data_IF_240255881831
#
_entry.id   IF_240255881831
#
_cell.length_a   1.000
_cell.length_b   1.000
_cell.length_c   1.000
_cell.angle_alpha   90.00
_cell.angle_beta   90.00
_cell.angle_gamma   90.00
#
_symmetry.space_group_name_H-M   'P 1'
#
loop_
_entity.id
_entity.type
_entity.pdbx_description
1 polymer ?
#
# COMPACT_ATOMS: atom_id res chain seq x y z
N UNK A 1 24.34 16.19 -18.53
CA UNK A 1 24.44 15.95 -19.91
C UNK A 1 23.13 15.86 -20.39
N UNK A 2 22.90 16.42 -21.54
CA UNK A 2 21.60 16.53 -22.20
C UNK A 2 21.12 15.41 -22.85
N UNK A 3 19.43 14.84 -22.08
CA UNK A 3 18.73 14.05 -22.28
C UNK A 3 18.79 14.49 -24.01
N UNK A 4 18.89 13.41 -24.61
CA UNK A 4 18.54 13.34 -26.13
C UNK A 4 17.21 12.57 -26.41
N UNK A 5 16.62 13.70 -26.52
CA UNK A 5 14.89 12.81 -26.50
C UNK A 5 14.44 12.60 -28.07
N UNK A 6 14.60 11.52 -28.36
CA UNK A 6 14.27 11.12 -29.44
C UNK A 6 13.08 12.01 -30.06
N UNK A 7 13.02 12.12 -31.38
CA UNK A 7 12.17 13.15 -31.83
C UNK A 7 11.05 12.33 -32.33
N UNK A 8 9.50 13.21 -32.44
CA UNK A 8 8.83 11.89 -33.59
C UNK A 8 8.93 11.52 -34.60
N UNK A 9 9.49 11.96 -35.16
CA UNK A 9 10.03 11.57 -36.70
C UNK A 9 11.15 10.79 -36.93
N UNK A 10 11.99 10.47 -35.86
CA UNK A 10 12.66 8.90 -35.27
C UNK A 10 12.17 8.46 -35.19
N UNK A 11 10.88 8.43 -34.11
CA UNK A 11 10.01 7.49 -33.91
C UNK A 11 9.13 6.58 -35.03
N UNK A 12 8.76 7.49 -35.99
CA UNK A 12 7.75 7.28 -37.22
C UNK A 12 8.70 6.52 -37.99
N UNK A 13 10.23 6.21 -38.11
CA UNK A 13 11.23 5.39 -38.74
C UNK A 13 11.15 3.96 -38.37
N UNK A 14 11.00 3.71 -37.37
CA UNK A 14 10.26 2.76 -36.44
C UNK A 14 9.73 1.69 -36.91
N UNK A 15 10.15 0.02 -37.14
CA UNK A 15 9.22 -0.60 -37.43
C UNK A 15 8.14 -0.99 -36.32
N UNK A 16 6.91 -1.36 -36.85
CA UNK A 16 6.04 -1.80 -35.86
C UNK A 16 6.43 -2.61 -35.05
N UNK A 17 7.08 -4.28 -35.29
CA UNK A 17 7.31 -4.60 -34.27
C UNK A 17 8.25 -4.09 -33.01
N UNK A 18 9.36 -3.15 -33.41
CA UNK A 18 9.94 -2.35 -32.30
C UNK A 18 9.41 -1.51 -31.82
N UNK A 19 8.34 -1.16 -32.38
CA UNK A 19 7.25 0.02 -31.19
C UNK A 19 6.58 -0.91 -30.21
N UNK A 20 6.28 -1.90 -30.66
CA UNK A 20 5.42 -3.17 -30.04
C UNK A 20 6.43 -3.61 -29.01
N UNK A 21 7.34 -4.24 -29.42
CA UNK A 21 8.36 -4.69 -28.33
C UNK A 21 8.91 -3.69 -26.91
N UNK A 22 8.86 -2.21 -27.34
CA UNK A 22 9.39 -1.21 -25.98
C UNK A 22 8.12 -1.05 -25.49
N UNK A 23 6.98 -1.10 -25.94
CA UNK A 23 5.31 -0.76 -25.25
C UNK A 23 5.49 -2.03 -24.31
N UNK A 24 5.66 -2.94 -24.71
CA UNK A 24 5.25 -4.49 -24.35
C UNK A 24 6.12 -4.19 -22.88
N UNK A 25 7.71 -4.03 -23.31
CA UNK A 25 8.54 -3.66 -21.91
C UNK A 25 8.29 -2.99 -21.18
N UNK A 26 7.62 -2.06 -21.54
CA UNK A 26 6.94 -1.15 -20.85
C UNK A 26 5.42 -1.51 -19.72
N UNK A 27 4.70 -2.46 -20.24
CA UNK A 27 3.32 -2.81 -19.90
C UNK A 27 2.53 -2.40 -20.45
N UNK A 28 2.63 -1.22 -21.66
CA UNK A 28 1.58 -0.62 -21.91
C UNK A 28 1.09 -1.31 -22.97
N UNK A 29 -0.03 -0.62 -23.86
CA UNK A 29 -1.23 -1.37 -25.04
C UNK A 29 -0.23 -1.56 -26.13
N UNK A 30 -0.58 -2.39 -26.69
CA UNK A 30 0.28 -3.00 -27.89
C UNK A 30 -0.55 -3.23 -29.34
N UNK A 31 -1.68 -2.98 -29.06
CA UNK A 31 -2.83 -2.76 -29.95
C UNK A 31 -3.41 -1.50 -30.78
N UNK A 32 -2.92 -1.08 -32.20
CA UNK A 32 -3.46 -0.24 -32.43
C UNK A 32 -2.47 0.15 -34.07
N UNK A 33 -3.21 1.05 -34.59
CA UNK A 33 -2.19 1.44 -35.83
C UNK A 33 -0.82 2.08 -35.76
N UNK A 34 -0.03 2.16 -36.97
CA UNK A 34 1.05 2.20 -36.60
C UNK A 34 1.33 3.69 -35.92
N UNK A 35 0.52 4.87 -36.66
CA UNK A 35 0.43 6.08 -35.67
C UNK A 35 -0.14 5.77 -34.21
N UNK A 36 -0.72 5.25 -33.81
CA UNK A 36 -1.47 5.37 -32.17
C UNK A 36 -0.33 4.96 -31.97
N UNK A 37 0.70 3.87 -32.35
CA UNK A 37 1.57 2.88 -31.83
C UNK A 37 2.64 4.10 -31.31
N UNK A 38 3.45 5.54 -32.43
CA UNK A 38 4.17 5.88 -32.52
C UNK A 38 3.77 6.68 -31.84
N UNK A 39 2.72 7.30 -31.46
CA UNK A 39 1.70 8.15 -29.98
C UNK A 39 2.03 7.90 -29.09
N UNK A 40 2.25 6.67 -28.93
CA UNK A 40 1.99 5.78 -27.24
C UNK A 40 3.82 5.79 -26.53
N UNK A 41 4.45 5.52 -27.59
CA UNK A 41 5.85 5.22 -27.55
C UNK A 41 6.48 6.80 -27.60
N UNK A 42 6.14 7.71 -28.17
CA UNK A 42 6.47 9.35 -27.57
C UNK A 42 5.75 9.61 -26.45
N UNK A 43 4.44 9.40 -25.82
CA UNK A 43 4.38 9.87 -24.86
C UNK A 43 5.07 9.30 -23.73
N UNK A 44 5.20 7.67 -23.72
CA UNK A 44 6.03 6.45 -23.01
C UNK A 44 7.39 7.38 -22.66
N UNK A 45 8.07 7.91 -23.68
CA UNK A 45 9.69 8.14 -23.53
C UNK A 45 9.34 9.87 -22.57
N UNK A 46 8.41 10.38 -22.57
CA UNK A 46 7.98 11.13 -21.57
C UNK A 46 7.74 11.42 -19.88
N UNK A 47 7.43 10.36 -20.27
CA UNK A 47 6.99 9.68 -18.62
C UNK A 47 8.52 8.83 -18.16
N UNK A 48 8.53 8.96 -16.82
CA UNK A 48 9.47 8.31 -16.06
C UNK A 48 8.97 6.72 -16.33
N UNK A 49 9.97 6.04 -16.39
CA UNK A 49 9.58 4.45 -16.74
C UNK A 49 8.90 4.20 -15.54
N UNK A 50 7.91 3.62 -15.37
CA UNK A 50 7.03 2.75 -14.17
C UNK A 50 7.42 1.54 -14.32
N UNK A 51 8.70 1.00 -14.02
CA UNK A 51 9.29 -0.07 -14.09
C UNK A 51 9.06 -0.67 -11.98
N UNK A 52 8.43 -1.63 -12.48
CA UNK A 52 7.92 -1.97 -11.07
C UNK A 52 9.39 -2.05 -9.62
N UNK A 53 10.66 -2.25 -10.40
CA UNK A 53 11.50 -1.94 -9.71
C UNK A 53 12.20 -1.02 -9.36
N UNK A 54 11.68 0.07 -9.98
CA UNK A 54 11.90 1.32 -8.94
C UNK A 54 11.03 1.80 -7.71
N UNK A 55 9.76 1.33 -8.57
CA UNK A 55 8.76 1.22 -7.29
C UNK A 55 9.17 0.58 -5.90
N UNK A 56 9.22 -0.61 -6.35
CA UNK A 56 9.70 -1.34 -4.96
C UNK A 56 10.81 -0.97 -3.92
N UNK A 57 12.01 -0.34 -5.18
CA UNK A 57 13.05 0.35 -4.03
C UNK A 57 12.31 1.46 -3.48
N UNK A 58 11.74 2.06 -4.12
CA UNK A 58 10.90 3.38 -3.18
C UNK A 58 10.36 2.70 -2.19
N UNK A 59 9.31 2.04 -2.32
CA UNK A 59 8.82 1.76 -1.63
C UNK A 59 9.09 0.86 -0.10
N UNK A 60 10.53 0.15 -0.37
CA UNK A 60 11.72 -0.59 0.80
C UNK A 60 11.87 0.53 1.33
N UNK A 61 12.36 2.10 0.36
CA UNK A 61 12.81 2.92 1.36
C UNK A 61 11.72 3.69 2.61
N UNK A 62 10.74 4.11 1.62
CA UNK A 62 9.65 4.32 2.25
C UNK A 62 9.37 3.83 3.82
N UNK A 63 8.93 2.53 3.52
CA UNK A 63 8.93 1.80 4.42
C UNK A 63 9.81 1.68 5.78
N UNK A 64 11.57 1.22 5.66
CA UNK A 64 12.48 1.58 6.13
C UNK A 64 12.46 2.60 6.80
N UNK A 65 11.42 4.03 6.45
CA UNK A 65 11.51 5.14 7.11
C UNK A 65 10.58 4.90 8.34
N UNK A 66 9.01 4.04 8.05
CA UNK A 66 8.45 3.94 8.96
C UNK A 66 8.82 3.57 10.33
N UNK A 67 9.90 2.82 9.85
CA UNK A 67 10.91 1.80 11.37
C UNK A 67 11.63 2.57 12.00
N UNK A 68 12.07 3.86 11.81
CA UNK A 68 12.63 4.81 12.31
C UNK A 68 11.94 5.94 13.52
N UNK A 69 12.87 5.77 14.55
CA UNK A 69 12.16 6.08 16.01
C UNK A 69 13.35 6.85 16.42
N UNK A 70 13.26 7.88 16.87
CA UNK A 70 14.49 8.63 18.23
C UNK A 70 14.97 7.71 18.64
N UNK A 71 14.55 6.77 19.25
CA UNK A 71 15.11 6.05 20.35
C UNK A 71 16.34 4.95 19.35
N UNK A 72 16.05 4.77 18.22
CA UNK A 72 16.73 3.68 17.58
C UNK A 72 15.70 2.97 16.09
N UNK A 73 15.98 1.84 16.10
CA UNK A 73 15.08 1.28 14.68
C UNK A 73 14.55 0.38 15.72
N UNK A 74 13.19 0.47 15.12
CA UNK A 74 12.44 -0.74 15.35
C UNK A 74 12.49 -1.97 14.21
N UNK A 75 12.54 -3.35 14.79
CA UNK A 75 12.68 -4.77 14.44
C UNK A 75 11.18 -4.47 13.34
N UNK A 76 11.50 -5.37 12.34
CA UNK A 76 10.45 -5.32 11.37
C UNK A 76 9.26 -6.31 11.95
N UNK A 77 8.27 -5.79 11.23
CA UNK A 77 6.94 -6.58 12.04
C UNK A 77 6.80 -8.06 11.31
N UNK A 78 7.09 -7.90 9.83
CA UNK A 78 7.00 -9.20 9.30
C UNK A 78 7.96 -10.64 9.50
N UNK A 79 9.36 -10.34 10.48
CA UNK A 79 9.62 -11.35 10.87
C UNK A 79 10.00 -11.66 12.16
N UNK A 80 8.75 -10.95 12.71
CA UNK A 80 8.39 -11.13 13.99
C UNK A 80 7.75 -12.58 14.25
N UNK A 81 7.53 -13.31 15.20
CA UNK A 81 7.28 -14.67 15.76
C UNK A 81 6.52 -14.82 17.07
N UNK A 82 6.01 -15.49 17.44
CA UNK A 82 5.10 -14.95 18.78
C UNK A 82 4.00 -14.26 19.29
N UNK A 83 3.84 -14.12 18.19
CA UNK A 83 2.35 -13.00 18.17
C UNK A 83 1.60 -13.18 19.33
N UNK A 84 0.93 -12.79 20.15
CA UNK A 84 -0.08 -13.03 21.41
C UNK A 84 -1.50 -12.34 20.65
N UNK A 85 -2.83 -13.56 20.94
CA UNK A 85 -3.92 -13.09 20.73
C UNK A 85 -4.06 -11.92 21.76
N UNK A 86 -5.76 -11.48 21.16
CA UNK A 86 -6.86 -10.87 21.80
C UNK A 86 -6.65 -10.65 23.13
N UNK A 87 -7.20 -12.41 23.40
CA UNK A 87 -7.31 -13.01 24.58
C UNK A 87 -6.13 -12.74 25.78
N UNK A 88 -4.98 -13.19 25.41
CA UNK A 88 -3.52 -13.19 26.21
C UNK A 88 -3.07 -11.25 26.16
N UNK A 89 -3.61 -10.39 25.04
CA UNK A 89 -2.59 -9.18 24.77
C UNK A 89 -3.23 -8.22 24.90
N UNK A 90 -4.54 -8.77 25.15
CA UNK A 90 -5.59 -6.98 25.53
C UNK A 90 -5.09 -6.30 26.85
N UNK A 91 -4.49 -7.28 27.76
CA UNK A 91 -4.30 -6.21 29.44
C UNK A 91 -2.81 -5.48 29.03
N UNK A 92 -1.91 -5.88 28.08
CA UNK A 92 -0.73 -5.07 27.31
C UNK A 92 -0.88 -4.29 26.87
N UNK A 93 -2.82 -4.23 25.92
CA UNK A 93 -2.82 -2.63 24.93
C UNK A 93 -2.66 -1.62 25.46
N UNK A 94 -2.40 -0.62 24.56
CA UNK A 94 -2.15 0.93 25.21
C UNK A 94 -4.32 1.52 25.51
N UNK A 95 -4.52 1.97 26.72
CA UNK A 95 -5.87 2.33 26.87
C UNK A 95 -6.09 3.11 25.57
N UNK A 96 -6.86 2.75 25.11
CA UNK A 96 -7.18 3.69 23.95
C UNK A 96 -8.77 4.47 24.32
N UNK A 97 -9.02 5.70 24.39
CA UNK A 97 -10.21 5.81 25.00
C UNK A 97 -11.16 6.70 23.56
N UNK A 98 -12.11 6.93 23.66
CA UNK A 98 -12.89 7.72 22.80
C UNK A 98 -12.54 9.08 22.04
N UNK A 99 -11.47 9.78 23.40
CA UNK A 99 -10.88 10.96 23.12
C UNK A 99 -9.84 10.91 22.18
N UNK A 100 -8.94 9.45 22.26
CA UNK A 100 -7.74 9.21 21.26
C UNK A 100 -8.50 9.17 19.90
N UNK A 101 -9.65 8.49 19.80
CA UNK A 101 -10.27 8.22 18.61
C UNK A 101 -10.26 9.68 17.52
N UNK A 102 -11.15 10.53 18.82
CA UNK A 102 -11.73 12.02 18.66
C UNK A 102 -10.47 12.42 17.74
N UNK A 103 -9.00 12.67 18.74
CA UNK A 103 -7.91 13.44 18.25
C UNK A 103 -7.64 12.62 16.99
N UNK A 104 -7.52 11.38 16.44
CA UNK A 104 -7.55 10.80 15.36
C UNK A 104 -7.95 11.62 14.26
N UNK A 105 -9.28 11.43 14.31
CA UNK A 105 -10.60 12.10 13.31
C UNK A 105 -10.16 13.58 12.74
N UNK A 106 -9.57 14.03 13.89
CA UNK A 106 -8.87 15.44 13.77
C UNK A 106 -7.74 15.64 13.46
N UNK A 107 -6.59 14.63 13.21
CA UNK A 107 -5.42 14.60 12.66
C UNK A 107 -5.94 14.56 11.39
N UNK A 108 -6.86 13.90 10.13
CA UNK A 108 -7.01 13.50 8.97
C UNK A 108 -7.11 15.30 8.38
N UNK A 109 -6.78 14.84 6.93
CA UNK A 109 -6.42 16.16 6.07
C UNK A 109 -7.75 15.87 4.80
N UNK A 110 -7.76 14.35 4.54
CA UNK A 110 -8.70 13.99 4.39
C UNK A 110 -10.14 13.57 4.53
N UNK A 111 -10.58 15.24 3.92
CA UNK A 111 -12.02 14.93 4.61
C UNK A 111 -13.09 14.19 4.27
N UNK A 112 -13.09 12.96 2.63
CA UNK A 112 -13.79 12.16 2.48
C UNK A 112 -13.52 10.82 3.68
N UNK A 113 -12.37 10.52 3.20
CA UNK A 113 -12.01 9.71 4.41
C UNK A 113 -12.39 10.18 5.43
N UNK A 114 -12.53 10.43 6.15
CA UNK A 114 -12.82 11.05 7.76
C UNK A 114 -13.94 11.12 7.78
N UNK A 115 -15.00 11.60 7.12
CA UNK A 115 -16.84 11.70 7.19
C UNK A 115 -16.84 10.05 6.75
N UNK A 116 -16.08 9.02 6.31
CA UNK A 116 -16.68 7.64 5.86
C UNK A 116 -16.26 7.07 7.20
N UNK A 117 -14.95 7.32 7.68
CA UNK A 117 -14.28 6.65 9.11
C UNK A 117 -14.98 6.96 10.63
N UNK A 118 -16.01 7.80 10.32
CA UNK A 118 -16.62 8.60 11.43
C UNK A 118 -18.01 7.72 11.44
N UNK A 119 -18.49 7.84 10.34
CA UNK A 119 -19.88 7.48 10.18
C UNK A 119 -19.40 5.92 10.39
N UNK A 120 -18.31 4.65 10.12
CA UNK A 120 -18.31 3.71 9.99
C UNK A 120 -17.58 3.26 11.95
N UNK A 121 -17.43 4.25 12.32
CA UNK A 121 -17.29 3.92 13.98
C UNK A 121 -18.48 4.34 14.47
N UNK A 122 -19.25 5.43 14.50
CA UNK A 122 -20.80 5.72 14.59
C UNK A 122 -21.80 4.26 14.59
N UNK A 123 -21.60 3.49 13.51
CA UNK A 123 -22.37 2.29 13.06
C UNK A 123 -21.31 1.06 13.74
N UNK A 124 -20.63 1.51 14.45
CA UNK A 124 -19.93 0.21 14.89
C UNK A 124 -18.97 -0.69 14.23
N UNK A 125 -19.42 -0.49 12.86
CA UNK A 125 -18.82 -1.35 12.06
C UNK A 125 -16.95 -2.36 12.21
N UNK A 126 -16.21 -1.61 13.08
CA UNK A 126 -15.16 -2.43 12.82
C UNK A 126 -15.58 -3.37 14.32
N UNK A 127 -15.96 -2.90 15.29
CA UNK A 127 -17.15 -4.13 16.48
C UNK A 127 -17.73 -5.37 15.73
N UNK A 128 -18.63 -4.69 15.12
CA UNK A 128 -19.36 -5.80 13.73
C UNK A 128 -18.28 -6.87 13.64
N UNK A 129 -16.99 -6.55 12.74
CA UNK A 129 -16.53 -7.27 12.13
C UNK A 129 -15.23 -8.17 13.23
N UNK A 130 -15.20 -7.79 14.21
CA UNK A 130 -14.31 -7.91 15.14
C UNK A 130 -15.44 -9.02 16.10
N UNK A 131 -16.91 -9.04 16.21
CA UNK A 131 -17.47 -9.59 17.28
C UNK A 131 -18.11 -11.10 16.06
N UNK A 132 -17.99 -10.79 14.74
CA UNK A 132 -18.10 -11.85 13.90
C UNK A 132 -16.66 -12.73 13.62
N UNK A 133 -15.76 -12.54 14.30
CA UNK A 133 -15.09 -13.07 14.11
C UNK A 133 -14.14 -12.98 12.61
N UNK A 134 -14.43 -12.04 11.92
CA UNK A 134 -14.16 -11.44 10.58
C UNK A 134 -12.49 -11.21 10.44
N UNK A 135 -12.54 -10.48 11.53
CA UNK A 135 -10.99 -9.67 11.79
C UNK A 135 -11.09 -10.38 13.17
N UNK A 136 -9.31 -10.91 13.00
CA UNK A 136 -8.53 -10.91 14.34
C UNK A 136 -7.45 -9.93 14.84
N UNK A 137 -7.31 -9.32 15.99
CA UNK A 137 -6.22 -8.89 15.91
C UNK A 137 -5.22 -8.86 17.17
N UNK A 138 -3.98 -9.16 16.40
CA UNK A 138 -2.77 -9.39 17.28
C UNK A 138 -1.75 -8.61 17.86
N UNK A 139 -1.60 -9.18 19.16
CA UNK A 139 -0.63 -7.88 19.51
C UNK A 139 0.86 -8.55 19.65
N UNK A 140 2.34 -7.69 19.79
CA UNK A 140 3.42 -8.14 19.61
C UNK A 140 4.12 -6.77 20.85
N UNK A 141 5.01 -7.36 21.99
CA UNK A 141 5.55 -6.65 22.80
C UNK A 141 7.05 -6.46 22.00
N UNK A 142 7.52 -4.93 21.76
CA UNK A 142 8.76 -5.15 20.84
C UNK A 142 10.28 -5.58 22.04
N UNK A 143 9.79 -5.07 23.17
CA UNK A 143 11.16 -5.48 24.69
C UNK A 143 9.92 -5.07 25.62
N UNK A 144 10.54 -5.31 26.77
CA UNK A 144 9.56 -5.23 27.93
C UNK A 144 9.48 -3.50 28.31
N UNK A 145 10.49 -2.88 27.91
CA UNK A 145 10.53 -1.30 28.46
C UNK A 145 9.92 -0.57 26.93
N UNK A 146 9.98 -1.14 25.58
CA UNK A 146 9.74 -0.41 24.75
C UNK A 146 8.45 0.56 25.25
N UNK A 147 8.10 2.05 24.92
CA UNK A 147 7.10 2.54 24.46
C UNK A 147 6.33 2.00 23.13
N UNK A 148 6.93 1.38 22.11
CA UNK A 148 6.02 0.97 21.28
C UNK A 148 5.54 -0.44 20.91
N UNK A 149 4.55 -0.59 20.76
CA UNK A 149 3.94 -1.92 20.65
C UNK A 149 3.83 -1.62 19.13
N UNK A 150 4.24 -3.61 18.67
CA UNK A 150 3.46 -3.97 17.42
C UNK A 150 1.67 -4.32 17.27
N UNK A 151 0.70 -3.65 16.16
CA UNK A 151 -0.07 -4.83 16.28
C UNK A 151 -0.73 -4.92 14.81
N UNK A 152 -1.00 -6.17 14.78
CA UNK A 152 -1.54 -6.68 13.62
C UNK A 152 -2.61 -7.16 13.72
N UNK A 153 -3.82 -7.33 12.30
CA UNK A 153 -4.68 -7.59 12.07
C UNK A 153 -4.69 -8.72 10.71
N UNK A 154 -5.65 -10.15 10.87
CA UNK A 154 -5.86 -11.21 10.12
C UNK A 154 -7.34 -10.99 9.77
N UNK A 155 -7.74 -10.66 8.33
CA UNK A 155 -8.75 -10.37 8.10
C UNK A 155 -9.23 -11.92 7.09
N UNK A 156 -10.66 -12.43 7.56
CA UNK A 156 -10.59 -13.61 6.71
C UNK A 156 -11.23 -13.00 4.91
N UNK A 157 -10.81 -13.36 3.93
CA UNK A 157 -11.14 -13.24 2.52
C UNK A 157 -12.26 -13.10 2.69
N UNK A 158 -13.16 -12.35 2.07
CA UNK A 158 -14.55 -12.14 1.73
C UNK A 158 -14.70 -13.29 0.79
N UNK A 159 -15.30 -14.69 1.10
CA UNK A 159 -15.68 -15.92 0.20
C UNK A 159 -16.92 -15.04 -0.84
N UNK A 160 -16.77 -15.59 -1.86
CA UNK A 160 -17.95 -15.51 -2.81
C UNK A 160 -19.06 -16.76 -2.06
N UNK A 161 -20.39 -16.06 -1.84
CA UNK A 161 -21.47 -16.87 -1.19
C UNK A 161 -21.62 -18.31 -2.67
N UNK A 162 -21.16 -18.30 -3.65
CA UNK A 162 -21.15 -19.30 -4.86
C UNK A 162 -19.58 -19.94 -4.77
N UNK A 163 -18.97 -19.92 -3.83
CA UNK A 163 -17.52 -20.53 -3.93
C UNK A 163 -17.14 -21.32 -2.65
N UNK A 164 -18.12 -22.61 -2.51
CA UNK A 164 -17.87 -23.76 -1.64
C UNK A 164 -16.70 -24.02 -1.99
N UNK A 165 -15.88 -24.63 -0.20
CA UNK A 165 -14.84 -24.90 -0.67
C UNK A 165 -14.47 -26.53 -1.27
#
# INVERSE_FOLDING_TARGET
>A
MASDALSIDEIKLWNVKTLQDFLRKRGLKVSGRKEELVALVFAALQMPDSTSADSDSAKREGYSKLLQIPSGKLPDPASLQNWMSEGDGITSWLPTMALDIGKYFQSLDNIPLKNKLMSDYKDGKAYSYFASGWVKIFYHAIDENSEFCFLKTECRPSQNINNVP
#
